data_IF_871512030616
#
_entry.id   IF_871512030616
#
_cell.length_a   1.000
_cell.length_b   1.000
_cell.length_c   1.000
_cell.angle_alpha   90.00
_cell.angle_beta   90.00
_cell.angle_gamma   90.00
#
_symmetry.space_group_name_H-M   'P 1'
#
loop_
_entity.id
_entity.type
_entity.pdbx_description
1 polymer ?
#
# COMPACT_ATOMS: atom_id res chain seq x y z
N UNK A 1 22.43 -12.05 -17.44
CA UNK A 1 20.85 -12.06 -17.45
C UNK A 1 20.66 -13.03 -16.17
N UNK A 2 21.02 -12.79 -14.80
CA UNK A 2 19.85 -13.59 -13.34
C UNK A 2 19.29 -13.51 -13.86
N UNK A 3 18.78 -15.43 -13.74
CA UNK A 3 17.40 -15.95 -13.96
C UNK A 3 16.76 -16.16 -12.39
N UNK A 4 16.11 -14.93 -12.18
CA UNK A 4 14.94 -14.82 -10.80
C UNK A 4 14.47 -16.28 -10.69
N UNK A 5 15.16 -16.54 -9.80
CA UNK A 5 13.95 -18.53 -9.32
C UNK A 5 11.66 -17.98 -9.08
N UNK A 6 11.71 -18.48 -9.23
CA UNK A 6 10.33 -18.91 -9.40
C UNK A 6 10.34 -18.11 -7.68
N UNK A 7 8.95 -17.11 -7.43
CA UNK A 7 8.06 -16.52 -6.54
C UNK A 7 8.52 -17.50 -5.34
N UNK A 8 8.81 -17.11 -4.46
CA UNK A 8 8.83 -17.77 -2.75
C UNK A 8 7.36 -18.60 -2.52
N UNK A 9 7.02 -19.63 -2.75
CA UNK A 9 5.82 -20.37 -2.38
C UNK A 9 5.70 -20.04 -0.95
N UNK A 10 5.67 -19.58 -0.11
CA UNK A 10 5.22 -18.84 1.03
C UNK A 10 4.01 -18.11 1.28
N UNK A 11 3.29 -19.02 1.36
CA UNK A 11 1.44 -17.77 1.29
C UNK A 11 1.33 -16.59 1.27
N UNK A 12 1.39 -16.12 0.19
CA UNK A 12 1.30 -15.05 -0.36
C UNK A 12 -0.12 -14.69 0.57
N UNK A 13 0.17 -13.48 1.29
CA UNK A 13 -0.55 -12.70 2.19
C UNK A 13 -1.37 -11.61 1.24
N UNK A 14 -1.98 -12.22 0.17
CA UNK A 14 -2.91 -11.98 -1.18
C UNK A 14 -4.25 -11.88 -0.60
N UNK A 15 -4.73 -11.49 0.04
CA UNK A 15 -5.87 -10.46 0.48
C UNK A 15 -6.05 -9.08 0.86
N UNK A 16 -4.56 -8.71 0.41
CA UNK A 16 -4.60 -7.50 0.67
C UNK A 16 -4.65 -6.54 -1.11
N UNK A 17 -6.10 -6.36 -1.84
CA UNK A 17 -5.77 -5.45 -3.22
C UNK A 17 -4.90 -4.06 -2.76
N UNK A 18 -4.47 -4.02 -3.87
CA UNK A 18 -3.17 -3.06 -4.04
C UNK A 18 -4.06 -2.12 -4.83
N UNK A 19 -5.11 -0.99 -4.23
CA UNK A 19 -5.53 -0.27 -4.85
C UNK A 19 -4.71 1.00 -5.02
N UNK A 20 -4.46 1.56 -6.44
CA UNK A 20 -3.93 2.74 -6.98
C UNK A 20 -4.77 2.97 -6.62
N UNK A 21 -4.45 4.87 -6.03
CA UNK A 21 -5.21 5.70 -5.26
C UNK A 21 -5.84 6.07 -6.55
N UNK A 22 -7.14 5.62 -7.08
CA UNK A 22 -7.67 6.18 -8.05
C UNK A 22 -9.03 7.75 -7.30
N UNK A 23 -8.82 8.52 -7.39
CA UNK A 23 -9.47 9.65 -7.26
C UNK A 23 -10.36 9.96 -6.06
N UNK A 24 -11.26 8.99 -5.92
CA UNK A 24 -12.49 9.47 -5.29
C UNK A 24 -12.39 9.54 -3.75
N UNK A 25 -11.71 9.38 -3.24
CA UNK A 25 -11.26 9.53 -2.00
C UNK A 25 -10.21 10.91 -1.80
N UNK A 26 -9.47 11.07 -2.80
CA UNK A 26 -9.04 13.24 -2.48
C UNK A 26 -10.63 14.20 -2.68
N UNK A 27 -11.73 13.20 -3.42
CA UNK A 27 -12.94 13.79 -3.90
C UNK A 27 -13.26 14.08 -2.40
N UNK A 28 -13.68 13.29 -1.82
CA UNK A 28 -14.47 13.14 -0.35
C UNK A 28 -13.89 13.65 0.83
N UNK A 29 -12.59 13.78 0.24
CA UNK A 29 -11.27 14.39 1.42
C UNK A 29 -11.54 16.00 1.21
N UNK A 30 -12.12 16.72 -0.16
CA UNK A 30 -12.04 17.60 -0.80
C UNK A 30 -13.62 18.20 -0.47
N UNK A 31 -14.33 17.13 -0.41
CA UNK A 31 -16.11 17.32 0.08
C UNK A 31 -16.02 17.53 1.69
N UNK A 32 -15.35 16.71 1.73
CA UNK A 32 -15.52 16.87 3.74
C UNK A 32 -14.93 18.64 4.08
N UNK A 33 -13.97 18.59 3.38
CA UNK A 33 -13.26 20.36 3.46
C UNK A 33 -14.39 21.07 3.32
N UNK A 34 -15.01 21.09 2.12
CA UNK A 34 -16.24 21.54 1.95
C UNK A 34 -17.19 22.08 2.89
N UNK A 35 -17.51 20.89 3.44
CA UNK A 35 -18.31 20.71 4.38
C UNK A 35 -18.29 21.26 5.98
N UNK A 36 -16.85 21.09 6.56
CA UNK A 36 -16.37 21.72 7.50
C UNK A 36 -16.45 23.53 7.31
N UNK A 37 -16.06 23.76 6.26
CA UNK A 37 -16.11 25.37 5.70
C UNK A 37 -17.56 26.00 6.28
N UNK A 38 -18.57 24.88 5.28
CA UNK A 38 -19.83 25.08 5.60
C UNK A 38 -20.32 25.10 7.07
N UNK A 39 -19.44 24.26 7.88
CA UNK A 39 -20.02 24.26 9.53
C UNK A 39 -19.68 25.35 10.41
N UNK A 40 -18.48 26.42 9.92
CA UNK A 40 -17.48 27.46 10.29
C UNK A 40 -18.77 28.73 9.72
N UNK A 41 -19.93 29.06 10.54
CA UNK A 41 -20.08 30.46 10.78
C UNK A 41 -21.54 29.95 11.41
N UNK A 42 -21.61 31.43 12.43
CA UNK A 42 -22.09 31.77 13.70
C UNK A 42 -23.43 31.10 14.06
N UNK A 43 -23.90 31.39 15.63
CA UNK A 43 -24.38 30.76 16.20
C UNK A 43 -26.18 31.25 15.96
N UNK A 44 -26.84 30.51 15.39
CA UNK A 44 -28.24 30.90 15.64
C UNK A 44 -29.23 30.91 14.26
N UNK A 45 -29.10 29.80 13.44
CA UNK A 45 -30.56 29.93 12.73
C UNK A 45 -31.04 28.12 12.80
N UNK A 46 -32.06 27.75 13.08
CA UNK A 46 -32.31 26.27 13.19
C UNK A 46 -32.89 25.99 11.86
N UNK A 47 -32.56 25.13 11.92
CA UNK A 47 -32.99 23.98 9.99
C UNK A 47 -33.16 22.67 10.34
N UNK A 48 -34.21 22.15 10.40
CA UNK A 48 -34.27 20.54 10.63
C UNK A 48 -34.54 19.70 9.28
N UNK A 49 -33.73 18.86 9.33
CA UNK A 49 -34.64 17.84 8.58
C UNK A 49 -32.98 17.90 7.16
N UNK A 50 -32.03 16.83 7.06
CA UNK A 50 -31.04 15.96 6.48
C UNK A 50 -30.89 14.70 7.56
N UNK A 51 -32.09 13.62 7.78
CA UNK A 51 -31.58 12.52 7.65
C UNK A 51 -30.97 12.01 6.48
N UNK A 52 -29.80 12.67 5.84
CA UNK A 52 -29.36 11.95 5.11
C UNK A 52 -28.68 10.49 5.62
N UNK A 53 -29.45 9.42 5.44
CA UNK A 53 -28.82 7.53 6.19
C UNK A 53 -27.92 7.59 4.63
N UNK A 54 -26.70 8.00 5.15
CA UNK A 54 -26.09 7.66 4.06
C UNK A 54 -25.10 6.68 4.32
N UNK A 55 -25.75 5.69 3.47
CA UNK A 55 -25.38 4.05 3.40
C UNK A 55 -24.01 3.82 3.72
N UNK A 56 -23.09 3.82 4.37
CA UNK A 56 -21.98 3.52 4.90
C UNK A 56 -20.93 2.63 5.08
N UNK A 57 -21.29 2.02 3.50
CA UNK A 57 -20.75 0.65 3.59
C UNK A 57 -19.06 0.87 3.38
N UNK A 58 -18.23 1.14 4.44
CA UNK A 58 -16.40 1.05 3.83
C UNK A 58 -15.93 0.05 3.62
N UNK A 59 -16.20 -0.33 2.10
CA UNK A 59 -16.23 -1.56 1.61
C UNK A 59 -15.48 -0.53 0.02
N UNK A 60 -13.82 -1.24 -0.39
CA UNK A 60 -13.74 -0.75 -1.60
C UNK A 60 -13.90 -1.84 -2.70
N UNK A 61 -14.20 -1.40 -4.39
CA UNK A 61 -14.56 -2.51 -5.17
C UNK A 61 -12.82 -2.21 -5.91
N UNK A 62 -12.13 -3.64 -6.20
CA UNK A 62 -10.33 -3.42 -6.40
C UNK A 62 -10.90 -4.73 -7.56
N UNK A 63 -10.09 -4.25 -8.76
CA UNK A 63 -9.69 -5.11 -9.65
C UNK A 63 -8.69 -6.02 -9.87
N UNK A 64 -8.44 -6.79 -9.59
CA UNK A 64 -7.03 -7.76 -9.86
C UNK A 64 -6.42 -6.76 -11.23
N UNK A 65 -5.09 -6.83 -11.39
CA UNK A 65 -4.58 -6.27 -12.33
C UNK A 65 -3.70 -7.30 -13.62
N UNK A 66 -3.62 -8.74 -13.03
CA UNK A 66 -3.11 -9.87 -13.84
C UNK A 66 -4.25 -10.79 -14.40
N UNK A 67 -5.77 -10.37 -13.98
CA UNK A 67 -6.40 -10.89 -14.28
C UNK A 67 -7.76 -10.15 -15.40
N UNK A 68 -6.72 -10.28 -16.78
CA UNK A 68 -7.51 -9.81 -17.88
C UNK A 68 -9.00 -10.20 -18.01
N UNK A 69 -10.20 -10.17 -17.28
CA UNK A 69 -11.38 -10.91 -16.57
C UNK A 69 -12.42 -10.86 -15.67
N UNK A 70 -12.09 -9.32 -14.93
CA UNK A 70 -13.36 -9.55 -14.60
C UNK A 70 -13.65 -9.63 -13.40
N UNK A 71 -13.00 -10.37 -12.05
CA UNK A 71 -13.47 -10.45 -10.89
C UNK A 71 -13.57 -9.33 -10.15
N UNK A 72 -14.35 -8.76 -9.39
CA UNK A 72 -14.05 -7.25 -8.90
C UNK A 72 -13.89 -7.93 -7.50
N UNK A 73 -13.23 -7.71 -6.48
CA UNK A 73 -13.33 -8.19 -5.30
C UNK A 73 -14.02 -6.70 -4.65
N UNK A 74 -14.76 -7.07 -3.80
CA UNK A 74 -15.27 -5.69 -2.37
C UNK A 74 -14.42 -6.11 -1.23
N UNK A 75 -13.29 -5.20 -1.16
CA UNK A 75 -12.59 -5.58 0.22
C UNK A 75 -13.21 -4.06 1.55
N UNK A 76 -12.76 -4.14 2.66
CA UNK A 76 -12.84 -3.71 3.49
C UNK A 76 -11.42 -2.99 4.11
N UNK A 77 -11.86 -1.91 4.39
CA UNK A 77 -10.60 -0.87 4.16
C UNK A 77 -9.48 -1.39 4.93
N UNK A 78 -9.43 -2.82 5.51
CA UNK A 78 -8.37 -3.28 6.93
C UNK A 78 -7.57 -3.63 5.61
N UNK A 79 -8.77 -4.33 4.70
CA UNK A 79 -7.18 -5.38 3.72
C UNK A 79 -6.92 -4.17 2.42
N UNK A 80 -6.98 -3.18 2.29
CA UNK A 80 -6.89 -2.12 1.52
C UNK A 80 -5.17 -1.39 2.04
N UNK A 81 -3.91 -1.51 1.48
CA UNK A 81 -2.76 -0.65 1.58
C UNK A 81 -2.28 0.39 0.41
N UNK A 82 -2.69 1.61 0.98
CA UNK A 82 -2.40 2.80 -0.39
C UNK A 82 -1.24 2.53 -0.93
N UNK A 83 -0.72 2.42 -2.19
CA UNK A 83 0.93 2.71 -2.79
C UNK A 83 1.45 3.99 -2.11
N UNK A 84 2.42 4.37 -2.35
CA UNK A 84 3.28 5.70 -2.34
C UNK A 84 2.88 6.20 -3.41
N UNK A 85 2.43 7.76 -3.48
CA UNK A 85 2.19 8.29 -4.00
C UNK A 85 3.42 9.13 -4.94
N UNK A 86 4.58 9.10 -4.42
CA UNK A 86 5.28 10.29 -4.56
C UNK A 86 6.66 9.37 -3.90
N UNK A 87 8.18 9.25 -4.69
CA UNK A 87 9.18 8.73 -4.13
C UNK A 87 10.10 10.12 -3.05
N UNK A 88 10.41 9.17 -1.88
CA UNK A 88 10.71 10.25 -1.04
C UNK A 88 12.73 10.06 -1.24
N UNK A 89 13.01 11.58 -1.42
CA UNK A 89 14.25 11.75 -1.52
C UNK A 89 15.68 11.19 -0.82
N UNK A 90 16.51 10.41 -1.07
CA UNK A 90 17.55 10.29 0.27
C UNK A 90 18.11 11.43 0.83
N UNK A 91 18.19 12.83 0.15
CA UNK A 91 19.18 13.85 0.00
C UNK A 91 18.61 14.75 1.19
N UNK A 92 16.87 14.84 0.84
CA UNK A 92 16.16 15.56 1.67
C UNK A 92 15.33 15.29 2.89
N UNK A 93 14.67 13.61 2.51
CA UNK A 93 13.96 13.25 3.54
C UNK A 93 14.01 11.82 3.43
N UNK A 94 15.15 11.65 4.45
CA UNK A 94 15.61 10.47 4.10
C UNK A 94 14.95 9.33 5.57
N UNK A 95 14.17 10.04 6.53
CA UNK A 95 13.66 9.44 7.69
C UNK A 95 12.22 9.56 6.78
N UNK A 96 11.55 9.58 5.75
CA UNK A 96 10.26 9.22 4.64
C UNK A 96 10.98 7.46 4.21
N UNK A 97 11.55 6.79 4.37
CA UNK A 97 12.56 6.20 3.76
C UNK A 97 12.78 4.72 4.63
N UNK A 98 12.10 3.55 4.64
CA UNK A 98 11.92 2.12 5.45
C UNK A 98 13.75 1.89 5.55
N UNK A 99 14.22 1.90 6.86
CA UNK A 99 15.84 2.20 7.33
C UNK A 99 16.27 0.09 7.05
N UNK A 100 17.32 -0.21 6.81
CA UNK A 100 18.21 -1.60 6.75
C UNK A 100 17.60 -2.18 7.65
N UNK A 101 17.09 -3.69 7.62
CA UNK A 101 16.78 -4.33 8.83
C UNK A 101 14.96 -4.51 8.78
N UNK A 102 14.57 -3.27 8.15
CA UNK A 102 12.95 -2.99 8.35
C UNK A 102 12.27 -3.91 7.76
N UNK A 103 11.39 -4.82 8.30
CA UNK A 103 10.22 -5.50 7.67
C UNK A 103 8.99 -4.81 6.77
N UNK A 104 8.76 -5.34 5.79
CA UNK A 104 8.23 -4.53 4.59
C UNK A 104 7.28 -5.53 3.89
N UNK A 105 6.25 -5.33 3.01
CA UNK A 105 5.69 -5.74 2.12
C UNK A 105 5.86 -5.51 0.70
N UNK A 106 6.82 -6.10 -0.34
CA UNK A 106 7.13 -5.85 -1.33
C UNK A 106 6.71 -6.31 -2.80
N UNK A 107 6.91 -6.19 -3.56
CA UNK A 107 6.85 -6.49 -4.74
C UNK A 107 7.68 -7.28 -5.14
N UNK A 108 7.38 -8.67 -5.48
CA UNK A 108 8.25 -9.28 -6.42
C UNK A 108 8.13 -9.09 -7.52
N UNK A 109 9.41 -9.22 -8.38
CA UNK A 109 9.85 -8.75 -9.53
C UNK A 109 9.13 -9.81 -10.92
N UNK A 110 8.47 -8.86 -11.74
CA UNK A 110 7.86 -9.68 -12.84
C UNK A 110 6.45 -10.26 -12.31
N UNK A 111 6.07 -10.32 -10.88
CA UNK A 111 4.95 -10.50 -10.62
C UNK A 111 3.75 -9.37 -10.08
N UNK A 112 2.33 -9.35 -9.76
CA UNK A 112 1.55 -8.76 -9.09
C UNK A 112 1.54 -8.43 -7.56
N UNK A 113 2.00 -9.78 -7.39
CA UNK A 113 2.40 -10.02 -5.63
C UNK A 113 3.11 -9.52 -4.65
N UNK A 114 2.31 -8.84 -3.57
CA UNK A 114 3.37 -8.45 -2.46
C UNK A 114 4.01 -9.51 -1.43
N UNK A 115 4.83 -10.04 -0.89
CA UNK A 115 5.74 -10.59 -0.33
C UNK A 115 6.61 -9.47 0.61
N UNK A 116 6.24 -11.00 1.97
CA UNK A 116 7.57 -9.83 3.38
C UNK A 116 9.08 -9.77 2.58
N UNK A 117 9.80 -9.09 3.10
CA UNK A 117 10.80 -8.93 2.64
C UNK A 117 11.33 -7.62 3.96
N UNK A 118 13.00 -7.96 4.50
CA UNK A 118 13.59 -7.06 4.94
C UNK A 118 13.95 -6.25 3.92
N UNK A 119 14.21 -4.74 4.39
CA UNK A 119 15.07 -3.82 3.66
C UNK A 119 16.76 -4.49 3.48
N UNK A 120 17.34 -4.81 2.84
CA UNK A 120 18.67 -4.80 2.60
C UNK A 120 19.52 -3.61 2.53
N UNK A 121 19.26 -2.72 1.82
CA UNK A 121 19.60 -0.91 1.51
C UNK A 121 18.55 -0.24 0.76
N UNK A 122 18.59 0.58 1.76
CA UNK A 122 18.01 1.95 0.99
C UNK A 122 18.31 2.31 -0.16
N UNK A 123 17.63 3.30 -0.82
CA UNK A 123 18.24 4.16 -2.14
C UNK A 123 18.56 5.11 -1.41
N UNK A 124 19.89 5.57 -2.12
CA UNK A 124 21.24 6.49 -1.50
C UNK A 124 20.87 7.56 -2.73
N UNK A 125 20.44 7.69 -3.61
CA UNK A 125 19.87 8.74 -4.62
C UNK A 125 18.56 8.96 -5.29
N UNK A 126 18.16 9.90 -5.49
CA UNK A 126 16.56 10.15 -6.12
C UNK A 126 16.22 8.79 -6.80
N UNK A 127 17.23 8.68 -7.80
CA UNK A 127 16.71 7.56 -8.85
C UNK A 127 17.34 6.26 -8.48
N UNK A 128 17.41 5.77 -7.12
CA UNK A 128 18.12 4.40 -6.91
C UNK A 128 16.60 3.56 -6.59
N UNK A 129 16.72 2.55 -6.44
CA UNK A 129 15.86 1.52 -6.03
C UNK A 129 15.75 0.91 -4.60
N UNK A 130 14.51 0.57 -3.78
CA UNK A 130 15.58 -0.59 -2.15
C UNK A 130 15.54 -1.68 -3.15
N UNK A 131 16.71 -1.99 -2.29
CA UNK A 131 17.31 -3.41 -2.33
C UNK A 131 16.80 -4.25 -1.26
N UNK A 132 16.15 -5.42 -1.40
CA UNK A 132 15.41 -6.29 -0.23
C UNK A 132 15.58 -7.82 0.03
N UNK A 133 15.43 -8.47 0.67
CA UNK A 133 15.68 -9.89 0.95
C UNK A 133 14.72 -10.17 0.82
N UNK A 134 13.49 -11.02 0.58
CA UNK A 134 12.48 -11.67 0.55
C UNK A 134 12.54 -13.14 1.19
N UNK A 135 11.71 -13.68 2.29
CA UNK A 135 11.50 -14.71 3.18
C UNK A 135 11.25 -15.70 2.19
N UNK A 136 12.46 -16.75 1.93
CA UNK A 136 12.12 -17.90 1.06
C UNK A 136 13.14 -18.90 1.71
N UNK A 137 12.08 -19.78 2.16
CA UNK A 137 12.21 -21.37 2.60
C UNK A 137 13.37 -21.83 2.03
N UNK A 138 13.41 -22.01 0.81
CA UNK A 138 13.89 -21.97 -0.22
C UNK A 138 15.67 -22.29 0.11
N UNK A 139 16.26 -21.30 0.26
CA UNK A 139 17.15 -21.11 0.91
C UNK A 139 17.59 -21.47 2.47
N UNK A 140 19.11 -21.43 2.72
CA UNK A 140 19.43 -22.60 3.93
C UNK A 140 18.97 -20.92 5.35
N UNK A 141 19.38 -19.88 4.86
CA UNK A 141 19.00 -18.77 5.72
C UNK A 141 17.72 -18.70 5.82
N UNK A 142 16.64 -18.73 5.03
CA UNK A 142 15.30 -18.36 4.82
C UNK A 142 15.25 -17.03 3.79
N UNK A 143 16.31 -16.80 3.35
CA UNK A 143 15.98 -15.29 2.55
C UNK A 143 16.88 -15.04 1.27
N UNK A 144 16.00 -15.12 0.05
CA UNK A 144 16.56 -14.91 -1.39
C UNK A 144 17.54 -13.93 -1.36
N UNK A 145 18.34 -13.99 -2.32
CA UNK A 145 19.29 -12.79 -2.95
C UNK A 145 18.86 -11.58 -2.76
N UNK A 146 19.80 -10.27 -2.25
CA UNK A 146 19.15 -9.07 -2.50
C UNK A 146 18.10 -8.64 -4.14
N UNK A 147 17.64 -8.40 -4.26
CA UNK A 147 16.57 -8.06 -5.36
C UNK A 147 15.85 -6.04 -5.25
N UNK A 148 16.16 -5.88 -6.72
CA UNK A 148 15.87 -4.45 -6.79
C UNK A 148 14.10 -3.68 -6.32
N UNK A 149 13.87 -3.36 -6.05
CA UNK A 149 12.36 -2.87 -5.99
C UNK A 149 12.01 -1.13 -5.89
N UNK A 150 11.86 -0.96 -6.73
CA UNK A 150 11.04 1.00 -6.65
C UNK A 150 9.91 0.86 -5.40
N UNK A 151 10.35 2.39 -4.88
CA UNK A 151 10.14 3.24 -3.69
C UNK A 151 8.14 2.54 -3.57
N UNK A 152 7.59 3.23 -5.08
CA UNK A 152 5.86 2.49 -5.05
C UNK A 152 5.73 1.49 -4.65
N UNK A 153 6.51 0.49 -4.68
CA UNK A 153 6.51 -1.21 -4.79
C UNK A 153 6.84 -1.42 -3.43
N UNK A 154 6.91 -1.28 -2.44
CA UNK A 154 7.14 -1.46 -0.84
C UNK A 154 6.61 -0.06 0.00
N UNK A 155 5.59 -1.03 1.07
CA UNK A 155 4.97 -0.80 1.83
C UNK A 155 5.30 -1.67 3.33
N UNK A 156 4.68 -0.84 4.29
CA UNK A 156 4.64 -0.51 5.48
C UNK A 156 4.17 -2.14 5.82
N UNK A 157 4.97 -3.10 6.33
CA UNK A 157 3.65 -4.70 6.85
C UNK A 157 3.37 -4.59 8.25
N UNK A 158 2.05 -4.39 7.90
CA UNK A 158 0.69 -3.97 9.27
C UNK A 158 0.67 -5.64 9.58
N UNK A 159 1.61 -6.52 10.81
CA UNK A 159 1.07 -7.64 11.28
C UNK A 159 0.09 -7.25 11.54
N UNK A 160 -0.93 -8.66 11.38
CA UNK A 160 -2.47 -8.51 11.98
C UNK A 160 -1.71 -8.60 13.24
N UNK A 161 -2.28 -7.82 15.03
CA UNK A 161 -2.14 -8.11 15.93
C UNK A 161 -2.94 -9.97 16.47
N UNK A 162 -1.83 -10.67 16.80
CA UNK A 162 -2.64 -11.90 17.55
C UNK A 162 -3.14 -11.47 18.97
N UNK A 163 -4.66 -11.84 19.03
CA UNK A 163 -5.49 -11.57 19.93
C UNK A 163 -5.31 -12.87 21.07
#
# INVERSE_FOLDING_TARGET
MEQLGPAPAAGAICTMALVSADSRIAELLTELHQLIKQTQSPPGVHCPASTALLSFTRRYEVDDIDEEGKERHTLSRRHIIPLPQWKANPETDPEALFQKEQLVLALYPQTTCFYRALIHTPPQRPQDDYSVLFEDTSYADGYCPPLNVAQRYVVACKEPKKK
#
